data_IF_111924825450
#
_entry.id   IF_111924825450
#
_cell.length_a   1.000
_cell.length_b   1.000
_cell.length_c   1.000
_cell.angle_alpha   90.00
_cell.angle_beta   90.00
_cell.angle_gamma   90.00
#
_symmetry.space_group_name_H-M   'P 1'
#
loop_
_entity.id
_entity.type
_entity.pdbx_description
1 polymer ?
#
# COMPACT_ATOMS: atom_id res chain seq x y z
N UNK A 1 20.54 1.54 -2.18
CA UNK A 1 20.46 1.49 -3.78
C UNK A 1 18.98 1.53 -4.27
N UNK A 2 18.47 2.15 -4.88
CA UNK A 2 17.35 2.22 -5.50
C UNK A 2 17.09 1.02 -6.52
N UNK A 3 16.24 0.03 -6.28
CA UNK A 3 16.11 -1.20 -7.22
C UNK A 3 15.18 -0.72 -8.14
N UNK A 4 15.19 -1.16 -9.52
CA UNK A 4 14.33 -0.98 -10.61
C UNK A 4 12.95 -1.54 -10.16
N UNK A 5 12.83 -2.37 -9.56
CA UNK A 5 11.41 -2.61 -8.66
C UNK A 5 10.80 -2.08 -8.13
N UNK A 6 11.68 -0.92 -6.88
CA UNK A 6 10.70 0.75 -6.60
C UNK A 6 10.94 1.92 -7.73
N UNK A 7 10.85 1.88 -8.96
CA UNK A 7 11.21 2.26 -9.59
C UNK A 7 9.97 2.53 -10.44
N UNK A 8 9.64 1.00 -10.98
CA UNK A 8 8.51 0.62 -11.52
C UNK A 8 7.16 0.75 -10.61
N UNK A 9 7.37 0.22 -9.53
CA UNK A 9 6.04 0.83 -8.68
C UNK A 9 5.87 2.02 -8.21
N UNK A 10 6.73 2.80 -7.96
CA UNK A 10 6.80 4.52 -8.13
C UNK A 10 6.14 5.32 -9.24
N UNK A 11 6.73 4.42 -10.61
CA UNK A 11 6.06 4.86 -11.66
C UNK A 11 4.68 4.51 -11.67
N UNK A 12 4.03 3.13 -11.26
CA UNK A 12 2.57 2.86 -11.39
C UNK A 12 1.76 3.94 -10.63
N UNK A 13 2.72 4.32 -9.30
CA UNK A 13 2.25 4.98 -8.63
C UNK A 13 1.46 6.35 -8.91
N UNK A 14 2.72 6.97 -9.70
CA UNK A 14 2.63 8.30 -10.22
C UNK A 14 1.56 8.12 -11.33
N UNK A 15 1.76 7.35 -12.52
CA UNK A 15 0.87 7.07 -13.58
C UNK A 15 -0.80 7.11 -13.18
N UNK A 16 -1.30 6.36 -11.93
CA UNK A 16 -2.39 6.24 -11.22
C UNK A 16 -2.25 7.85 -10.75
N UNK A 17 -2.11 8.29 -9.62
CA UNK A 17 -2.42 9.44 -8.92
C UNK A 17 -1.74 10.97 -9.56
N UNK A 18 -1.63 10.67 -10.68
CA UNK A 18 -1.19 11.92 -11.60
C UNK A 18 -2.24 11.70 -12.91
N UNK A 19 -2.51 10.71 -13.42
CA UNK A 19 -3.24 10.63 -14.73
C UNK A 19 -2.20 10.67 -16.13
N UNK A 20 -0.88 10.25 -15.47
CA UNK A 20 0.45 10.13 -16.50
C UNK A 20 0.02 9.10 -17.70
N UNK A 21 0.31 9.35 -18.94
CA UNK A 21 0.19 8.46 -19.75
C UNK A 21 1.21 7.29 -19.70
N UNK A 22 1.01 6.01 -19.65
CA UNK A 22 1.91 4.72 -19.94
C UNK A 22 2.77 4.71 -21.30
N UNK A 23 4.14 5.59 -20.45
CA UNK A 23 5.28 6.09 -20.95
C UNK A 23 5.95 4.34 -21.06
N UNK A 24 7.21 4.15 -22.10
CA UNK A 24 7.99 3.34 -21.15
C UNK A 24 8.96 4.10 -20.20
N UNK A 25 9.27 3.14 -18.97
CA UNK A 25 9.86 3.59 -17.94
C UNK A 25 11.61 3.84 -17.95
N UNK A 26 12.18 5.03 -17.83
CA UNK A 26 13.51 5.52 -18.49
C UNK A 26 14.35 4.58 -18.00
N UNK A 27 15.45 3.99 -18.31
CA UNK A 27 16.71 3.72 -18.03
C UNK A 27 16.94 4.05 -16.78
N UNK A 28 17.58 3.51 -16.18
CA UNK A 28 18.17 3.71 -14.88
C UNK A 28 19.15 5.03 -14.87
N UNK A 29 20.54 4.74 -16.20
CA UNK A 29 21.28 5.77 -16.05
C UNK A 29 20.69 7.45 -16.37
N UNK A 30 19.48 7.05 -17.38
CA UNK A 30 19.30 8.14 -17.77
C UNK A 30 18.08 9.08 -16.41
N UNK A 31 17.83 8.42 -15.73
CA UNK A 31 17.19 9.27 -14.41
C UNK A 31 17.62 9.22 -13.52
N UNK A 32 18.96 8.81 -13.35
CA UNK A 32 20.11 9.61 -13.10
C UNK A 32 20.91 11.15 -13.07
N UNK A 33 21.10 10.70 -14.90
CA UNK A 33 21.40 12.08 -15.64
C UNK A 33 19.50 13.44 -15.40
N UNK A 34 19.15 13.14 -14.73
CA UNK A 34 17.68 13.44 -14.93
C UNK A 34 17.88 14.24 -13.76
N UNK A 35 17.92 13.47 -12.93
CA UNK A 35 18.10 13.59 -11.15
C UNK A 35 19.22 14.83 -10.75
N UNK A 36 20.28 14.50 -11.66
CA UNK A 36 21.43 15.52 -11.24
C UNK A 36 21.15 16.65 -11.90
N UNK A 37 20.57 16.95 -13.00
CA UNK A 37 20.03 18.75 -14.16
C UNK A 37 18.95 18.54 -12.85
N UNK A 38 18.40 18.17 -12.31
CA UNK A 38 16.67 18.51 -11.22
C UNK A 38 18.02 19.58 -10.42
N UNK A 39 18.73 18.75 -9.85
CA UNK A 39 19.64 19.27 -7.98
C UNK A 39 20.29 20.36 -8.96
N UNK A 40 20.67 20.68 -9.87
CA UNK A 40 21.39 21.90 -9.93
C UNK A 40 19.85 23.33 -9.90
N UNK A 41 19.34 22.96 -10.54
CA UNK A 41 17.97 23.58 -10.56
C UNK A 41 17.71 24.11 -9.00
N UNK A 42 17.61 23.12 -8.21
CA UNK A 42 17.39 23.21 -6.44
C UNK A 42 18.29 23.99 -6.12
N UNK A 43 19.71 24.06 -6.09
CA UNK A 43 20.12 24.93 -5.23
C UNK A 43 20.04 26.34 -5.72
N UNK A 44 19.25 26.62 -6.69
CA UNK A 44 18.64 28.01 -6.53
C UNK A 44 16.99 28.30 -6.61
N UNK A 45 15.92 27.37 -5.99
CA UNK A 45 15.16 27.26 -5.89
C UNK A 45 14.46 26.14 -4.44
N UNK A 46 13.11 26.37 -4.41
CA UNK A 46 12.49 25.26 -3.67
C UNK A 46 11.71 24.21 -4.26
N UNK A 47 11.81 23.03 -3.18
CA UNK A 47 11.29 21.42 -3.91
C UNK A 47 9.61 21.76 -4.43
N UNK A 48 9.09 22.55 -3.86
CA UNK A 48 8.10 23.18 -4.35
C UNK A 48 7.95 23.66 -5.98
N UNK A 49 8.87 24.86 -6.59
CA UNK A 49 9.35 24.87 -7.77
C UNK A 49 9.63 24.45 -8.40
N UNK A 50 10.23 22.97 -8.54
CA UNK A 50 10.76 21.91 -9.04
C UNK A 50 9.00 21.16 -9.79
N UNK A 51 8.59 20.79 -8.62
CA UNK A 51 7.44 20.25 -8.71
C UNK A 51 6.13 20.89 -9.43
N UNK A 52 6.41 22.19 -9.13
CA UNK A 52 5.38 23.36 -10.37
C UNK A 52 6.18 23.23 -11.67
N UNK A 53 7.12 22.98 -11.89
CA UNK A 53 8.54 22.77 -13.54
C UNK A 53 7.86 21.26 -13.87
N UNK A 54 7.46 20.54 -13.11
CA UNK A 54 6.90 19.11 -13.45
C UNK A 54 6.24 19.09 -14.54
N UNK A 55 6.52 19.00 -15.88
CA UNK A 55 5.35 18.87 -17.06
C UNK A 55 4.66 17.77 -16.26
N UNK A 56 3.39 18.46 -17.07
CA UNK A 56 2.25 16.78 -16.16
C UNK A 56 2.66 15.92 -17.10
N UNK A 57 2.95 15.83 -17.93
CA UNK A 57 3.37 14.64 -18.72
C UNK A 57 4.38 13.60 -18.61
N UNK A 58 5.13 14.10 -18.03
CA UNK A 58 7.00 13.52 -18.09
C UNK A 58 6.99 12.41 -16.62
N UNK A 59 6.89 11.46 -16.64
CA UNK A 59 6.89 10.53 -15.71
C UNK A 59 8.49 10.66 -15.18
N UNK A 60 9.55 10.30 -16.13
CA UNK A 60 11.10 10.56 -15.45
C UNK A 60 11.18 11.57 -15.22
N UNK A 61 10.73 12.87 -15.04
CA UNK A 61 10.92 14.12 -14.28
C UNK A 61 10.15 13.92 -12.74
N UNK A 62 8.84 13.46 -12.67
CA UNK A 62 8.49 12.91 -11.72
C UNK A 62 9.49 12.02 -10.58
N UNK A 63 9.56 11.10 -10.97
CA UNK A 63 10.24 9.74 -10.36
C UNK A 63 11.84 10.88 -9.69
N UNK A 64 12.68 12.17 -10.75
CA UNK A 64 13.79 12.14 -10.70
C UNK A 64 13.33 13.19 -9.58
N UNK A 65 12.04 14.04 -9.62
CA UNK A 65 12.08 14.78 -8.20
C UNK A 65 11.32 14.05 -7.03
N UNK A 66 11.00 13.14 -7.00
CA UNK A 66 10.71 11.51 -5.97
C UNK A 66 12.08 11.36 -5.78
N UNK A 67 13.04 10.92 -6.17
CA UNK A 67 14.56 10.41 -5.85
C UNK A 67 15.51 12.05 -5.06
N UNK A 68 15.09 13.09 -5.32
CA UNK A 68 15.93 14.18 -4.98
C UNK A 68 14.88 14.87 -3.43
N UNK A 69 13.24 14.78 -3.54
CA UNK A 69 12.82 14.41 -2.61
C UNK A 69 13.13 13.54 -1.11
N UNK A 70 13.43 12.03 -1.95
CA UNK A 70 13.58 11.23 -0.91
C UNK A 70 14.82 11.64 0.16
N UNK A 71 15.55 12.62 -0.70
CA UNK A 71 17.30 13.05 0.29
C UNK A 71 16.59 14.12 1.29
N UNK A 72 15.70 14.58 1.62
CA UNK A 72 15.44 16.10 2.47
C UNK A 72 14.70 15.30 3.33
N UNK A 73 14.54 16.02 4.81
CA UNK A 73 14.30 16.21 6.35
C UNK A 73 13.23 15.87 6.44
N UNK A 74 12.62 14.48 7.44
CA UNK A 74 11.17 14.19 7.72
C UNK A 74 10.61 15.53 8.05
N UNK A 75 10.66 16.79 8.31
CA UNK A 75 9.67 17.83 8.50
C UNK A 75 9.39 18.81 7.05
N UNK A 76 9.91 18.49 5.98
CA UNK A 76 10.02 18.93 4.98
C UNK A 76 9.16 17.98 4.26
N UNK A 77 9.26 17.06 3.95
CA UNK A 77 8.10 15.63 3.56
C UNK A 77 6.68 15.46 4.41
N UNK A 78 7.07 15.85 5.68
CA UNK A 78 5.77 16.03 6.06
C UNK A 78 5.09 17.32 5.95
N UNK A 79 5.46 18.36 6.05
CA UNK A 79 4.74 19.62 5.31
C UNK A 79 4.35 19.53 3.75
N UNK A 80 5.11 18.31 2.77
CA UNK A 80 4.23 18.37 1.94
C UNK A 80 3.65 17.13 1.55
N UNK A 81 2.86 16.42 2.59
CA UNK A 81 2.00 15.27 2.58
C UNK A 81 0.78 16.19 3.11
N UNK A 82 0.84 17.59 3.48
CA UNK A 82 -0.11 18.22 4.09
C UNK A 82 -0.21 19.45 3.30
N UNK A 83 0.16 19.49 1.82
CA UNK A 83 -0.19 20.10 0.94
C UNK A 83 -0.86 19.82 0.13
N UNK A 84 -0.53 20.27 -1.50
CA UNK A 84 -1.52 19.93 -2.77
C UNK A 84 -1.09 18.65 -3.05
N UNK A 85 -1.82 18.34 -4.08
CA UNK A 85 -1.99 16.91 -4.37
C UNK A 85 -0.66 16.47 -5.09
N UNK A 86 0.06 17.06 -5.63
CA UNK A 86 1.29 17.22 -6.08
C UNK A 86 2.46 17.13 -5.61
N UNK A 87 2.54 17.55 -4.53
CA UNK A 87 2.98 17.51 -3.61
C UNK A 87 2.96 16.09 -2.13
N UNK A 88 1.40 16.08 -2.04
CA UNK A 88 1.27 14.58 -1.49
C UNK A 88 1.75 13.43 -2.15
N UNK A 89 1.76 13.53 -3.69
CA UNK A 89 2.15 12.38 -4.28
C UNK A 89 4.08 12.08 -4.23
N UNK A 90 4.57 13.21 -4.21
CA UNK A 90 6.00 13.07 -3.97
C UNK A 90 6.33 13.10 -2.50
N UNK A 91 5.94 13.70 -1.93
CA UNK A 91 6.34 13.06 -0.01
C UNK A 91 5.98 11.79 -0.15
N UNK A 92 5.22 10.76 -0.47
CA UNK A 92 4.35 9.34 -0.44
C UNK A 92 5.79 8.64 -0.98
N UNK A 93 5.68 8.99 -2.16
CA UNK A 93 6.82 8.10 -3.24
C UNK A 93 8.61 8.68 -2.15
N UNK A 94 8.87 9.54 -1.37
CA UNK A 94 10.24 9.78 -1.56
C UNK A 94 9.95 9.32 0.24
N UNK A 95 9.27 8.89 0.58
CA UNK A 95 8.83 8.11 2.09
C UNK A 95 9.02 6.75 1.65
N UNK A 96 8.40 6.36 0.78
CA UNK A 96 8.79 4.98 0.10
C UNK A 96 9.85 4.68 -0.33
N UNK A 97 10.70 5.40 -1.12
CA UNK A 97 12.32 5.47 -1.51
C UNK A 97 13.15 5.47 -0.12
N UNK A 98 13.03 5.96 0.49
CA UNK A 98 13.67 5.97 2.19
C UNK A 98 13.75 5.05 2.96
N UNK A 99 12.33 4.27 2.84
CA UNK A 99 12.41 2.73 3.20
C UNK A 99 12.03 3.05 5.00
N UNK A 100 11.35 3.52 5.45
CA UNK A 100 11.30 4.61 6.71
C UNK A 100 9.97 3.48 7.32
N UNK A 101 9.86 3.05 8.15
CA UNK A 101 8.37 2.69 8.84
C UNK A 101 7.74 3.81 9.38
N UNK A 102 8.54 4.82 9.63
CA UNK A 102 7.52 5.51 10.18
C UNK A 102 7.01 6.80 9.21
N UNK A 103 6.92 6.35 8.07
CA UNK A 103 6.20 7.03 6.70
C UNK A 103 4.47 6.33 7.30
N UNK A 104 4.36 5.55 7.53
CA UNK A 104 2.25 5.15 7.88
C UNK A 104 1.79 6.17 8.69
N UNK A 105 2.10 6.66 9.32
CA UNK A 105 1.03 7.99 9.42
C UNK A 105 0.87 9.18 8.16
N UNK A 106 1.87 9.32 7.43
CA UNK A 106 1.83 9.44 6.19
C UNK A 106 0.75 8.94 5.03
N UNK A 107 0.77 7.90 4.75
CA UNK A 107 0.03 7.45 4.06
C UNK A 107 -0.97 6.90 4.51
N UNK A 108 -1.42 6.98 5.87
CA UNK A 108 -2.78 7.26 6.88
C UNK A 108 -3.11 8.82 6.36
N UNK A 109 -2.55 10.00 6.53
CA UNK A 109 -2.81 10.93 6.56
C UNK A 109 -3.34 11.55 5.22
N UNK A 110 -2.57 10.80 3.77
CA UNK A 110 -3.21 11.03 2.24
C UNK A 110 -4.46 10.58 2.53
N UNK A 111 -4.26 9.11 2.83
CA UNK A 111 -5.69 8.46 2.62
C UNK A 111 -7.00 9.31 2.76
N UNK A 112 -6.99 9.96 4.08
CA UNK A 112 -7.81 10.43 4.84
C UNK A 112 -7.97 11.58 4.09
N UNK A 113 -7.43 12.30 3.03
CA UNK A 113 -7.37 13.66 2.05
C UNK A 113 -7.68 13.46 0.59
N UNK A 114 -7.72 12.80 0.18
CA UNK A 114 -7.13 12.08 -0.93
C UNK A 114 -8.49 11.64 -1.77
N UNK A 115 -8.43 12.08 -3.41
CA UNK A 115 -9.00 11.41 -4.04
C UNK A 115 -8.63 9.71 -4.30
N UNK A 116 -9.35 9.13 -5.13
CA UNK A 116 -9.45 7.68 -5.15
C UNK A 116 -7.92 6.99 -6.12
N UNK A 117 -7.62 7.89 -7.07
CA UNK A 117 -6.40 7.78 -7.82
C UNK A 117 -4.70 8.40 -7.03
N UNK A 118 -5.34 9.03 -6.04
CA UNK A 118 -3.91 9.27 -5.13
C UNK A 118 -3.97 8.15 -3.78
N UNK A 119 -5.17 7.53 -3.60
CA UNK A 119 -5.53 6.90 -2.75
C UNK A 119 -4.98 5.21 -2.92
N UNK A 120 -5.45 5.48 -4.41
CA UNK A 120 -4.91 3.97 -4.62
C UNK A 120 -3.37 3.52 -5.22
N UNK A 121 -2.51 4.70 -5.17
CA UNK A 121 -1.53 4.84 -5.21
C UNK A 121 -0.35 5.19 -3.85
N UNK A 122 -1.33 5.82 -2.79
CA UNK A 122 -0.71 5.13 -1.74
C UNK A 122 -0.53 4.13 -0.72
N UNK A 123 -1.76 2.99 -1.16
CA UNK A 123 -2.18 2.05 -1.01
C UNK A 123 -1.18 1.34 -1.55
N UNK A 124 -0.81 1.35 -3.19
CA UNK A 124 0.03 0.27 -3.71
C UNK A 124 1.36 0.34 -3.19
N UNK A 125 1.72 1.68 -2.86
CA UNK A 125 3.27 2.09 -1.76
C UNK A 125 3.04 1.28 -0.97
N UNK A 126 2.34 1.63 -0.17
CA UNK A 126 1.98 1.33 0.92
C UNK A 126 2.65 -0.91 0.71
N UNK A 127 1.85 -1.20 -0.11
CA UNK A 127 1.32 -2.42 0.42
C UNK A 127 3.13 -3.17 -0.19
N UNK A 128 3.91 -2.53 -0.80
CA UNK A 128 5.40 -2.60 -0.82
C UNK A 128 6.12 -3.05 0.42
N UNK A 129 5.88 -1.47 0.68
CA UNK A 129 6.29 -1.22 2.17
C UNK A 129 6.41 -2.86 3.34
N UNK A 130 5.52 -2.55 3.13
CA UNK A 130 5.28 -3.91 3.88
C UNK A 130 5.90 -4.94 3.84
N UNK A 131 5.94 -5.34 2.59
CA UNK A 131 7.22 -6.68 2.69
C UNK A 131 8.10 -6.90 3.47
N UNK A 132 8.57 -5.52 3.34
CA UNK A 132 10.11 -5.23 3.66
C UNK A 132 10.49 -5.28 5.25
N UNK A 133 8.72 -4.65 5.77
CA UNK A 133 9.50 -4.20 7.16
C UNK A 133 8.11 -4.37 7.28
N UNK A 134 8.64 -5.24 8.89
CA UNK A 134 7.28 -6.00 9.76
C UNK A 134 7.55 -5.50 11.00
N UNK A 135 6.72 -4.70 11.68
CA UNK A 135 7.04 -4.46 13.12
C UNK A 135 5.75 -4.75 13.75
N UNK A 136 5.85 -4.18 15.10
CA UNK A 136 4.31 -3.75 16.08
C UNK A 136 3.51 -2.88 16.01
N UNK A 137 4.14 -1.62 15.19
CA UNK A 137 3.37 -0.50 15.31
C UNK A 137 2.55 -0.75 13.79
N UNK A 138 3.59 -1.52 12.87
CA UNK A 138 3.02 -1.74 11.65
C UNK A 138 1.83 -2.38 11.74
N UNK A 139 1.82 -3.53 12.30
CA UNK A 139 0.83 -4.00 12.79
C UNK A 139 -0.46 -3.75 13.39
N UNK A 140 -0.13 -3.04 14.24
CA UNK A 140 -1.11 -1.91 15.43
C UNK A 140 -2.39 -1.27 14.53
N UNK A 141 -1.52 -0.39 13.70
CA UNK A 141 -2.17 0.48 12.48
C UNK A 141 -2.67 -0.32 11.57
N UNK A 142 -2.65 -1.49 10.58
CA UNK A 142 -3.24 -2.24 9.68
C UNK A 142 -4.62 -2.67 10.62
N UNK A 143 -4.76 -3.19 11.71
CA UNK A 143 -5.65 -3.42 12.95
C UNK A 143 -6.47 -2.49 12.64
N UNK A 144 -6.51 -1.27 13.15
CA UNK A 144 -7.25 -0.18 12.82
C UNK A 144 -8.07 0.35 11.81
N UNK A 145 -6.94 -0.14 10.64
CA UNK A 145 -7.61 0.06 9.40
C UNK A 145 -8.59 -1.44 9.33
N UNK A 146 -8.82 -2.43 9.74
CA UNK A 146 -10.06 -3.18 9.89
C UNK A 146 -11.55 -2.30 10.64
N UNK A 147 -11.49 -1.57 10.91
CA UNK A 147 -12.82 -0.54 10.94
C UNK A 147 -13.07 0.69 10.25
N UNK A 148 -11.91 0.77 9.64
CA UNK A 148 -11.64 2.01 8.74
C UNK A 148 -13.66 2.71 8.01
N UNK A 149 -13.53 3.49 7.87
CA UNK A 149 -15.33 4.47 7.29
C UNK A 149 -15.34 3.71 5.78
N UNK A 150 -13.92 4.08 5.61
CA UNK A 150 -13.91 3.33 3.58
C UNK A 150 -13.51 2.17 3.56
N UNK A 151 -14.63 1.53 2.67
CA UNK A 151 -14.06 0.17 2.17
C UNK A 151 -13.48 -0.52 1.50
N UNK A 152 -12.37 0.13 0.83
CA UNK A 152 -11.18 0.23 -0.03
C UNK A 152 -9.88 0.17 1.25
N UNK A 153 -10.08 0.78 2.11
CA UNK A 153 -9.22 1.11 3.15
C UNK A 153 -9.05 -0.19 3.79
N UNK A 154 -10.27 -1.13 4.49
CA UNK A 154 -10.16 -2.38 5.16
C UNK A 154 -10.33 -2.95 4.05
N UNK A 155 -10.05 -3.26 2.73
CA UNK A 155 -9.93 -4.54 2.05
C UNK A 155 -8.30 -4.39 2.19
N UNK A 156 -7.90 -3.10 1.98
CA UNK A 156 -6.26 -2.79 1.56
C UNK A 156 -5.55 -3.68 3.01
N UNK A 157 -6.44 -3.19 4.31
CA UNK A 157 -5.71 -3.96 5.39
C UNK A 157 -5.96 -5.10 5.76
N UNK A 158 -7.13 -6.11 5.08
CA UNK A 158 -6.85 -7.20 5.16
C UNK A 158 -6.01 -7.90 4.37
N UNK A 159 -5.50 -7.15 3.26
CA UNK A 159 -4.43 -7.79 2.29
C UNK A 159 -3.34 -7.54 2.95
N UNK A 160 -3.42 -6.27 3.69
CA UNK A 160 -1.31 -6.36 4.24
C UNK A 160 -1.28 -6.91 5.15
N UNK A 161 -2.07 -7.35 6.36
CA UNK A 161 -2.32 -8.06 7.08
C UNK A 161 -1.97 -9.23 7.13
N UNK A 162 -2.80 -10.09 6.11
CA UNK A 162 -2.68 -11.06 5.92
C UNK A 162 -1.05 -11.35 5.23
N UNK A 163 -0.31 -10.29 4.16
CA UNK A 163 1.09 -10.90 3.72
C UNK A 163 1.61 -10.35 4.77
N UNK A 164 1.55 -10.12 5.53
CA UNK A 164 2.35 -9.55 6.39
C UNK A 164 2.60 -10.97 7.51
N UNK A 165 1.31 -11.37 8.33
CA UNK A 165 1.18 -12.56 8.90
C UNK A 165 1.56 -13.75 8.11
N UNK A 166 1.54 -13.58 6.94
CA UNK A 166 2.25 -15.12 6.18
C UNK A 166 4.17 -14.88 5.91
N UNK A 167 4.79 -14.08 5.92
CA UNK A 167 6.07 -13.47 6.51
C UNK A 167 6.75 -13.36 7.79
N UNK A 168 5.43 -13.64 8.50
CA UNK A 168 5.72 -13.71 10.57
C UNK A 168 4.64 -14.59 11.12
N UNK A 169 5.00 -15.87 11.10
CA UNK A 169 4.28 -16.65 11.87
C UNK A 169 4.08 -16.77 12.92
N UNK A 170 4.86 -16.10 14.21
CA UNK A 170 4.71 -15.21 15.24
C UNK A 170 2.93 -14.37 15.64
N UNK A 171 2.48 -13.66 14.25
CA UNK A 171 1.36 -12.97 14.42
C UNK A 171 0.39 -13.57 13.18
N UNK A 172 0.53 -14.69 12.93
CA UNK A 172 0.01 -15.57 12.24
C UNK A 172 -1.54 -16.11 12.49
N UNK A 173 -1.64 -16.58 13.92
CA UNK A 173 -2.99 -16.61 14.68
C UNK A 173 -3.57 -14.88 15.41
N UNK A 174 -2.81 -14.23 15.54
CA UNK A 174 -3.48 -12.99 15.95
C UNK A 174 -4.31 -12.02 14.98
N UNK A 175 -3.65 -12.60 13.05
CA UNK A 175 -4.26 -11.95 12.31
C UNK A 175 -5.42 -12.78 11.70
N UNK A 176 -4.94 -14.25 11.85
CA UNK A 176 -6.34 -15.07 11.94
C UNK A 176 -7.57 -15.20 13.02
N UNK A 177 -7.49 -14.28 13.89
CA UNK A 177 -8.50 -13.83 15.18
C UNK A 177 -9.25 -12.48 14.26
N UNK A 178 -8.12 -11.64 14.45
CA UNK A 178 -8.84 -10.19 14.10
C UNK A 178 -9.53 -10.11 12.59
N UNK A 179 -9.00 -11.01 11.70
CA UNK A 179 -10.14 -11.32 10.08
C UNK A 179 -10.66 -11.86 10.67
N UNK A 180 -11.24 -12.84 11.62
CA UNK A 180 -12.61 -13.85 11.79
C UNK A 180 -13.30 -12.57 12.19
N UNK A 181 -13.27 -11.93 13.31
CA UNK A 181 -13.93 -10.85 14.23
C UNK A 181 -14.63 -9.70 13.12
N UNK A 182 -13.36 -9.53 11.93
CA UNK A 182 -14.18 -8.57 10.90
C UNK A 182 -14.75 -9.26 9.93
N UNK A 183 -14.57 -10.58 10.32
CA UNK A 183 -15.38 -10.89 8.78
C UNK A 183 -17.32 -11.07 9.21
N UNK A 184 -17.67 -11.53 11.09
CA UNK A 184 -18.83 -11.53 11.39
C UNK A 184 -19.14 -10.13 11.62
N UNK A 185 -18.46 -9.36 11.72
CA UNK A 185 -18.95 -7.51 12.47
C UNK A 185 -18.83 -6.72 10.63
N UNK A 186 -18.06 -7.33 9.70
CA UNK A 186 -18.20 -6.12 8.54
C UNK A 186 -19.66 -5.90 7.98
N UNK A 187 -20.08 -5.06 7.42
CA UNK A 187 -21.29 -4.78 6.86
C UNK A 187 -21.45 -5.04 5.20
N UNK A 188 -19.99 -4.45 4.60
CA UNK A 188 -19.51 -4.82 3.55
C UNK A 188 -18.98 -6.52 2.98
N UNK A 189 -20.21 -6.26 1.92
CA UNK A 189 -19.83 -7.86 1.24
C UNK A 189 -18.38 -8.08 0.32
N UNK A 190 -17.97 -6.66 0.08
CA UNK A 190 -16.64 -6.54 -0.39
C UNK A 190 -15.63 -7.26 0.40
N UNK A 191 -15.52 -6.40 1.88
CA UNK A 191 -14.41 -6.65 2.50
C UNK A 191 -14.75 -8.12 3.36
N UNK A 192 -15.97 -8.95 3.11
CA UNK A 192 -15.77 -10.24 3.86
C UNK A 192 -15.96 -10.99 2.43
N UNK A 193 -15.74 -10.84 1.54
CA UNK A 193 -15.20 -11.18 0.25
C UNK A 193 -14.03 -11.59 0.49
N UNK A 194 -12.77 -10.33 0.62
CA UNK A 194 -11.35 -10.58 0.69
C UNK A 194 -10.79 -10.87 1.89
N UNK A 195 -11.93 -11.02 2.68
CA UNK A 195 -11.45 -11.69 4.06
C UNK A 195 -11.56 -13.39 3.71
N UNK A 196 -12.26 -13.58 3.25
CA UNK A 196 -12.40 -15.08 2.47
C UNK A 196 -11.22 -15.66 1.89
N UNK A 197 -11.17 -14.54 1.06
CA UNK A 197 -9.87 -14.84 0.14
C UNK A 197 -8.92 -15.18 0.72
N UNK A 198 -8.33 -13.64 1.89
CA UNK A 198 -6.91 -13.97 2.71
C UNK A 198 -6.94 -14.97 3.71
N UNK A 199 -8.23 -15.37 4.18
CA UNK A 199 -7.90 -16.53 4.63
C UNK A 199 -7.41 -17.93 4.26
N UNK A 200 -7.99 -18.37 3.04
CA UNK A 200 -7.58 -19.30 2.78
C UNK A 200 -5.77 -18.94 1.94
N UNK A 201 -5.63 -17.80 1.54
CA UNK A 201 -4.06 -17.49 1.32
C UNK A 201 -3.22 -17.85 2.68
N UNK A 202 -3.36 -17.04 4.11
CA UNK A 202 -2.51 -17.10 5.04
C UNK A 202 -2.46 -18.75 5.65
N UNK A 203 -3.73 -19.28 5.52
CA UNK A 203 -4.08 -20.66 6.12
C UNK A 203 -2.98 -21.53 5.02
N UNK A 204 -2.83 -21.39 3.62
CA UNK A 204 -2.10 -21.92 2.77
C UNK A 204 -0.32 -21.80 3.21
N UNK A 205 0.06 -20.47 3.10
CA UNK A 205 1.29 -20.56 3.29
C UNK A 205 1.55 -20.39 4.68
N UNK A 206 0.79 -20.35 5.97
CA UNK A 206 0.87 -21.35 6.91
C UNK A 206 0.15 -22.35 7.97
N UNK A 207 0.94 -23.75 7.30
CA UNK A 207 0.53 -24.78 7.71
C UNK A 207 -0.03 -24.98 8.50
N UNK A 208 0.20 -24.50 9.89
CA UNK A 208 0.19 -24.65 11.44
C UNK A 208 -1.69 -24.08 11.43
N UNK A 209 -2.06 -22.87 10.54
CA UNK A 209 -3.16 -22.51 10.20
C UNK A 209 -4.07 -23.43 9.81
N UNK A 210 -3.72 -24.15 8.83
CA UNK A 210 -4.59 -25.32 7.87
C UNK A 210 -6.00 -25.61 8.71
N UNK A 211 -6.10 -26.48 9.55
CA UNK A 211 -6.89 -27.17 10.26
C UNK A 211 -8.42 -25.95 10.82
N UNK A 212 -7.45 -24.88 11.59
CA UNK A 212 -8.56 -23.89 12.27
C UNK A 212 -9.01 -22.82 11.36
N UNK A 213 -8.33 -22.75 9.99
CA UNK A 213 -8.85 -21.93 8.70
C UNK A 213 -9.68 -22.55 8.34
N UNK A 214 -9.59 -23.70 7.81
CA UNK A 214 -10.34 -24.87 7.17
C UNK A 214 -11.75 -24.77 7.82
N UNK A 215 -11.89 -25.13 9.19
CA UNK A 215 -12.90 -24.74 10.65
C UNK A 215 -13.52 -24.05 10.14
N UNK A 216 -13.18 -22.79 10.51
CA UNK A 216 -13.84 -21.79 10.40
C UNK A 216 -14.22 -21.17 8.96
N UNK A 217 -13.55 -21.46 7.80
CA UNK A 217 -13.93 -21.06 6.50
C UNK A 217 -15.41 -22.19 6.47
N UNK A 218 -15.53 -23.13 6.98
CA UNK A 218 -16.92 -24.00 6.98
C UNK A 218 -17.85 -23.15 7.88
N UNK A 219 -17.31 -22.55 8.76
CA UNK A 219 -18.38 -22.23 10.12
C UNK A 219 -19.05 -20.78 8.63
N UNK A 220 -17.99 -20.07 8.59
CA UNK A 220 -18.67 -18.61 8.29
C UNK A 220 -19.53 -19.10 6.54
N UNK A 221 -19.17 -20.56 5.69
CA UNK A 221 -19.87 -20.57 4.54
C UNK A 221 -21.50 -21.32 4.57
N UNK A 222 -21.42 -21.34 6.27
CA UNK A 222 -22.81 -21.90 6.31
C UNK A 222 -23.62 -21.07 6.81
N UNK A 223 -23.41 -19.84 7.31
CA UNK A 223 -23.54 -18.43 7.91
C UNK A 223 -23.93 -17.38 7.33
N UNK A 224 -23.26 -17.59 5.99
CA UNK A 224 -23.09 -16.46 5.12
C UNK A 224 -24.00 -16.12 4.17
N UNK A 225 -24.74 -15.33 4.09
CA UNK A 225 -26.22 -14.85 2.97
C UNK A 225 -25.75 -14.45 1.57
N UNK A 226 -24.44 -14.28 1.29
CA UNK A 226 -24.02 -13.64 -0.01
C UNK A 226 -23.29 -14.72 -0.96
N UNK A 227 -23.66 -15.29 -2.34
CA UNK A 227 -23.81 -16.12 -3.22
C UNK A 227 -22.16 -15.80 -3.47
N UNK A 228 -21.78 -14.41 -3.50
CA UNK A 228 -20.52 -13.76 -4.15
C UNK A 228 -19.47 -14.28 -2.86
N UNK A 229 -19.52 -14.08 -1.70
CA UNK A 229 -18.78 -14.45 -0.67
C UNK A 229 -18.59 -16.03 -0.02
N UNK A 230 -19.78 -16.61 -0.14
CA UNK A 230 -19.72 -18.10 0.03
C UNK A 230 -19.18 -18.19 -1.61
N UNK A 231 -19.02 -18.24 -2.48
CA UNK A 231 -17.96 -18.56 -3.54
C UNK A 231 -16.59 -18.53 -2.92
N UNK A 232 -16.09 -17.13 -2.64
CA UNK A 232 -14.80 -16.97 -2.29
C UNK A 232 -14.34 -18.03 -0.74
N UNK A 233 -15.09 -17.92 -0.21
CA UNK A 233 -15.21 -18.90 1.08
C UNK A 233 -14.40 -20.57 0.54
N UNK A 234 -15.87 -21.20 -0.54
CA UNK A 234 -15.35 -22.14 -1.23
C UNK A 234 -13.88 -22.05 -2.11
N UNK A 235 -13.88 -21.36 -2.64
CA UNK A 235 -12.55 -21.46 -3.50
C UNK A 235 -11.39 -21.41 -2.11
N UNK A 236 -11.50 -20.54 -1.10
CA UNK A 236 -10.52 -20.29 -0.22
C UNK A 236 -10.37 -22.07 0.05
N UNK A 237 -11.80 -22.99 0.47
CA UNK A 237 -11.51 -24.15 1.62
C UNK A 237 -11.21 -25.16 0.11
N UNK A 238 -11.08 -25.33 -0.97
CA UNK A 238 -10.88 -26.20 -1.83
C UNK A 238 -9.23 -25.53 -2.33
N UNK A 239 -8.28 -24.56 -2.07
CA UNK A 239 -7.27 -24.83 -1.82
C UNK A 239 -6.73 -24.92 -0.48
N UNK A 240 -7.18 -25.18 0.23
CA UNK A 240 -7.00 -26.03 1.77
C UNK A 240 -7.41 -27.47 1.56
N UNK A 241 -8.05 -28.13 0.89
CA UNK A 241 -8.23 -29.61 0.90
C UNK A 241 -7.30 -30.22 0.39
#
# INVERSE_FOLDING_TARGET
MIKEEDVRLIALALQLALGLKSEELPAIENLEKERLALSEILEKRSLKDLISLASADSIKKWLAISLIAAQTDFQTLSTMASGNREEKIVAVCAFFLKKDPSSLPLFRLIIEGSDDNLFLAALLLLMSHVQEYSNGELMKELERWLEWPDVNVRISAVKLLSNLASKMPAFSEKVLNDLLEAFERDPNKRVRESIATQLGILARENPSLKRRSYSALLSMFRKERSAKVRKAILDSLLTLS
#
